data_IF_582555164813
#
_entry.id   IF_582555164813
#
_cell.length_a   1.000
_cell.length_b   1.000
_cell.length_c   1.000
_cell.angle_alpha   90.00
_cell.angle_beta   90.00
_cell.angle_gamma   90.00
#
_symmetry.space_group_name_H-M   'P 1'
#
loop_
_entity.id
_entity.type
_entity.pdbx_description
1 polymer ?
#
# COMPACT_ATOMS: atom_id res chain seq x y z
N UNK A 1 -22.42 28.18 2.90
CA UNK A 1 -21.24 26.97 2.63
C UNK A 1 -21.90 25.70 1.86
N UNK A 2 -21.81 25.96 0.80
CA UNK A 2 -22.53 24.89 0.38
C UNK A 2 -21.63 23.10 0.40
N UNK A 3 -22.14 22.48 0.53
CA UNK A 3 -21.58 21.13 1.14
C UNK A 3 -22.58 19.96 0.61
N UNK A 4 -21.58 18.88 -0.20
CA UNK A 4 -21.72 18.02 -0.66
C UNK A 4 -21.49 16.71 -0.36
N UNK A 5 -21.47 15.12 -0.63
CA UNK A 5 -20.82 13.79 -0.77
C UNK A 5 -20.12 13.84 -2.30
N UNK A 6 -18.96 13.47 -2.49
CA UNK A 6 -18.33 13.10 -3.23
C UNK A 6 -17.60 11.64 -3.34
N UNK A 7 -17.93 10.69 -4.19
CA UNK A 7 -17.41 9.60 -4.44
C UNK A 7 -16.19 10.08 -5.77
N UNK A 8 -15.17 9.13 -4.83
CA UNK A 8 -13.81 8.81 -5.78
C UNK A 8 -12.96 7.86 -5.73
N UNK A 9 -12.68 7.41 -6.94
CA UNK A 9 -12.24 6.05 -7.06
C UNK A 9 -11.13 6.19 -8.19
N UNK A 10 -10.22 4.79 -7.83
CA UNK A 10 -9.13 4.75 -8.67
C UNK A 10 -9.20 3.33 -9.23
N UNK A 11 -8.92 3.34 -10.29
CA UNK A 11 -8.25 1.50 -10.69
C UNK A 11 -6.98 1.52 -10.56
N UNK A 12 -6.89 -0.18 -10.00
CA UNK A 12 -5.84 -0.14 -9.43
C UNK A 12 -5.34 -1.98 -9.82
N UNK A 13 -5.66 -2.07 -11.11
CA UNK A 13 -5.54 -3.67 -11.77
C UNK A 13 -6.63 -4.08 -11.60
N UNK A 14 -6.67 -5.41 -10.91
CA UNK A 14 -7.66 -6.22 -10.58
C UNK A 14 -8.95 -5.63 -9.20
N UNK A 15 -7.75 -4.73 -8.62
CA UNK A 15 -8.91 -3.41 -7.19
C UNK A 15 -9.39 -2.73 -7.99
N UNK A 16 -10.35 -1.56 -6.77
CA UNK A 16 -11.05 -0.39 -6.94
C UNK A 16 -10.81 0.40 -5.74
N UNK A 17 -10.29 1.07 -5.35
CA UNK A 17 -10.77 1.90 -4.04
C UNK A 17 -11.95 3.09 -3.83
N UNK A 18 -12.46 3.23 -3.18
CA UNK A 18 -13.20 4.02 -3.37
C UNK A 18 -13.30 5.10 -1.88
N UNK A 19 -12.85 6.11 -1.83
CA UNK A 19 -13.64 7.09 -1.13
C UNK A 19 -14.50 7.81 -1.05
N UNK A 20 -15.56 7.99 -0.12
CA UNK A 20 -17.23 8.59 -0.12
C UNK A 20 -16.97 9.50 1.46
N UNK A 21 -17.43 10.58 0.89
CA UNK A 21 -16.69 11.31 2.28
C UNK A 21 -17.57 12.94 1.08
N UNK A 22 -17.37 13.81 2.63
CA UNK A 22 -18.26 15.41 2.37
C UNK A 22 -16.98 16.38 1.93
N UNK A 23 -17.43 16.84 1.01
CA UNK A 23 -16.62 18.26 0.20
C UNK A 23 -17.47 19.81 0.49
N UNK A 24 -16.35 20.64 0.89
CA UNK A 24 -17.07 22.28 0.57
C UNK A 24 -16.70 22.94 -0.39
N UNK A 25 -17.31 23.97 -0.85
CA UNK A 25 -16.63 24.62 -1.65
C UNK A 25 -15.62 25.36 -1.43
N UNK A 26 -15.06 25.55 -0.40
CA UNK A 26 -13.79 26.01 0.17
C UNK A 26 -12.44 24.92 -0.28
N UNK A 27 -12.84 23.47 -0.80
CA UNK A 27 -12.20 23.01 -0.81
C UNK A 27 -11.31 23.22 -2.13
N UNK A 28 -12.41 23.80 -3.03
CA UNK A 28 -11.79 24.50 -4.86
C UNK A 28 -11.10 25.78 -4.90
N UNK A 29 -11.10 25.99 -3.83
CA UNK A 29 -10.20 27.14 -3.94
C UNK A 29 -8.47 27.06 -4.18
N UNK A 30 -7.86 27.49 -4.97
CA UNK A 30 -6.04 27.37 -5.08
C UNK A 30 -5.68 27.26 -3.86
N UNK A 31 -4.98 26.62 -3.39
CA UNK A 31 -4.36 26.66 -1.98
C UNK A 31 -3.02 27.52 -2.25
N UNK A 32 -2.88 28.67 -1.59
CA UNK A 32 -1.91 29.68 -1.55
C UNK A 32 -0.77 28.91 -0.61
N UNK A 33 0.59 29.41 -0.92
CA UNK A 33 2.03 28.68 -0.26
C UNK A 33 1.46 28.30 1.51
N UNK A 34 1.48 27.85 1.77
CA UNK A 34 1.26 27.12 3.31
C UNK A 34 1.92 28.07 4.06
N UNK A 35 1.33 28.96 4.86
CA UNK A 35 2.41 29.56 5.73
C UNK A 35 2.35 29.49 7.48
N UNK A 36 0.92 28.02 7.66
CA UNK A 36 1.44 27.85 9.24
C UNK A 36 1.84 26.59 8.91
N UNK A 37 2.16 25.51 10.44
CA UNK A 37 2.48 24.48 10.49
C UNK A 37 0.81 23.68 9.84
N UNK A 38 0.27 21.95 10.25
CA UNK A 38 -0.40 21.18 10.29
C UNK A 38 -0.45 21.27 10.99
N UNK A 39 -2.28 21.11 11.55
CA UNK A 39 -2.89 20.94 12.89
C UNK A 39 -2.65 19.17 12.95
N UNK A 40 -1.86 18.59 14.54
CA UNK A 40 -2.14 17.00 14.27
C UNK A 40 -3.53 16.22 14.19
N UNK A 41 -4.69 16.79 13.58
CA UNK A 41 -5.38 16.23 12.75
C UNK A 41 -5.21 16.00 11.18
N UNK A 42 -4.34 17.41 10.33
CA UNK A 42 -4.18 17.52 9.29
C UNK A 42 -2.88 16.56 9.30
N UNK A 43 -1.69 16.42 9.89
CA UNK A 43 -1.11 15.72 9.91
C UNK A 43 -1.17 14.06 9.72
N UNK A 44 -2.58 13.80 10.84
CA UNK A 44 -2.70 12.63 10.46
C UNK A 44 -3.60 12.12 9.11
N UNK A 45 -4.39 12.97 8.59
CA UNK A 45 -5.27 12.59 7.03
C UNK A 45 -4.15 12.32 6.32
N UNK A 46 -3.65 13.33 6.18
CA UNK A 46 -1.70 13.51 5.31
C UNK A 46 -1.24 11.96 5.34
N UNK A 47 -0.93 11.78 6.49
CA UNK A 47 -0.37 10.23 6.91
C UNK A 47 -1.53 9.30 5.89
N UNK A 48 -2.55 9.22 6.76
CA UNK A 48 -3.75 8.09 6.40
C UNK A 48 -3.71 8.32 4.45
N UNK A 49 -3.84 9.86 3.95
CA UNK A 49 -4.13 9.79 2.61
C UNK A 49 -2.92 9.70 2.07
N UNK A 50 -1.59 9.65 2.05
CA UNK A 50 -0.37 8.82 1.66
C UNK A 50 0.07 7.78 1.86
N UNK A 51 -0.63 6.95 3.11
CA UNK A 51 -0.67 5.16 3.46
C UNK A 51 -1.81 4.98 2.09
N UNK A 52 -2.79 5.69 1.76
CA UNK A 52 -3.83 5.06 1.05
C UNK A 52 -3.21 4.99 -0.85
N UNK A 53 -2.64 6.33 -0.68
CA UNK A 53 -1.96 6.02 -2.11
C UNK A 53 -0.60 5.03 -2.64
N UNK A 54 0.02 4.53 -1.59
CA UNK A 54 0.76 3.84 -1.31
C UNK A 54 0.22 2.27 -1.36
N UNK A 55 -0.90 2.45 -0.71
CA UNK A 55 -1.91 0.56 -0.93
C UNK A 55 -2.20 0.70 -2.27
N UNK A 56 -2.78 1.69 -3.03
CA UNK A 56 -3.25 1.62 -4.18
C UNK A 56 -1.99 1.36 -5.07
N UNK A 57 -0.60 2.03 -5.09
CA UNK A 57 0.07 1.62 -5.64
C UNK A 57 0.58 0.16 -5.53
N UNK A 58 0.63 -0.37 -4.47
CA UNK A 58 0.64 -2.12 -4.47
C UNK A 58 -0.22 -2.63 -5.36
N UNK A 59 -1.21 -2.64 -4.99
CA UNK A 59 -2.82 -2.83 -5.72
C UNK A 59 -2.77 -2.80 -7.36
N UNK A 60 -2.08 -1.92 -8.01
CA UNK A 60 -1.85 -1.61 -9.04
C UNK A 60 -0.67 -2.22 -9.79
N UNK A 61 0.66 -2.67 -9.27
CA UNK A 61 1.59 -3.32 -9.35
C UNK A 61 1.56 -4.96 -9.33
N UNK A 62 1.29 -5.40 -8.01
CA UNK A 62 1.52 -6.50 -7.43
C UNK A 62 0.31 -7.51 -7.01
N UNK A 63 0.31 -8.79 -7.59
CA UNK A 63 -1.11 -9.81 -7.30
C UNK A 63 0.05 -11.20 -6.46
N UNK A 64 -0.56 -12.14 -6.71
CA UNK A 64 -0.28 -13.19 -6.40
C UNK A 64 0.44 -13.69 -6.80
N UNK A 65 1.17 -13.73 -7.80
CA UNK A 65 2.15 -13.98 -8.72
C UNK A 65 3.69 -13.24 -8.10
N UNK A 66 3.58 -12.20 -7.51
CA UNK A 66 4.66 -11.61 -6.90
C UNK A 66 5.23 -11.81 -5.36
N UNK A 67 5.91 -11.38 -5.13
CA UNK A 67 6.73 -11.87 -3.78
C UNK A 67 6.24 -10.51 -2.66
N UNK A 68 6.66 -11.07 -0.97
CA UNK A 68 6.75 -10.14 -0.53
C UNK A 68 8.18 -10.31 0.41
N UNK A 69 9.08 -9.44 0.13
CA UNK A 69 10.09 -9.37 0.44
C UNK A 69 10.72 -9.13 1.90
N UNK A 70 11.16 -9.99 2.84
CA UNK A 70 12.05 -9.36 4.18
C UNK A 70 13.75 -9.71 3.62
N UNK A 71 14.29 -8.84 4.48
CA UNK A 71 15.50 -8.94 4.46
C UNK A 71 16.32 -8.07 5.58
N UNK A 72 16.26 -9.26 6.73
CA UNK A 72 17.25 -8.65 7.70
C UNK A 72 18.91 -8.59 8.19
N UNK A 73 19.35 -8.45 8.84
CA UNK A 73 20.77 -8.17 8.93
C UNK A 73 21.49 -9.34 10.09
N UNK A 74 22.73 -9.87 9.76
CA UNK A 74 23.08 -9.97 11.03
C UNK A 74 23.77 -9.08 11.83
N UNK A 75 23.81 -9.46 13.26
CA UNK A 75 24.36 -8.12 13.96
C UNK A 75 25.70 -7.53 13.87
N UNK A 76 26.99 -8.52 12.80
CA UNK A 76 27.76 -7.75 12.39
C UNK A 76 27.68 -6.64 11.51
N UNK A 77 26.45 -7.25 10.61
CA UNK A 77 25.98 -6.20 9.52
C UNK A 77 25.03 -5.30 9.54
N UNK A 78 24.65 -4.72 10.77
CA UNK A 78 23.45 -3.98 11.26
C UNK A 78 24.05 -2.59 10.87
N UNK A 79 23.04 -1.99 9.83
CA UNK A 79 23.23 -0.51 9.92
C UNK A 79 23.34 0.42 11.05
N UNK A 80 23.49 1.47 11.07
CA UNK A 80 23.34 2.35 12.18
C UNK A 80 22.15 3.53 11.60
N UNK A 81 22.39 3.55 10.55
CA UNK A 81 21.27 4.80 10.00
C UNK A 81 20.39 4.11 8.95
N UNK A 82 19.10 4.73 8.53
CA UNK A 82 18.20 4.45 7.49
C UNK A 82 19.05 4.97 6.13
N UNK A 83 19.56 5.64 6.30
CA UNK A 83 20.87 5.77 4.81
C UNK A 83 21.36 5.11 4.33
N UNK A 84 22.20 4.27 5.44
CA UNK A 84 22.93 2.73 5.03
C UNK A 84 21.96 1.68 5.15
N UNK A 85 21.17 1.34 5.45
CA UNK A 85 20.26 0.63 5.07
C UNK A 85 19.80 0.54 3.54
N UNK A 86 19.75 1.99 3.24
CA UNK A 86 19.06 2.10 1.78
C UNK A 86 19.64 2.48 0.83
N UNK A 87 20.87 2.31 0.90
CA UNK A 87 22.36 1.83 0.28
C UNK A 87 22.16 0.41 0.11
N UNK A 88 22.55 -0.77 0.88
CA UNK A 88 22.04 -1.74 1.46
C UNK A 88 21.17 -2.57 0.10
N UNK A 89 19.92 -1.36 0.40
CA UNK A 89 18.38 -1.69 -0.51
C UNK A 89 18.69 -1.34 -1.77
N UNK A 90 19.53 -0.30 -2.30
CA UNK A 90 20.16 -0.06 -3.79
C UNK A 90 21.16 -1.38 -4.00
N UNK A 91 22.09 -1.55 -3.55
CA UNK A 91 22.80 -1.99 -3.92
C UNK A 91 21.93 -3.36 -4.11
N UNK A 92 21.22 -4.29 -3.45
CA UNK A 92 19.97 -5.24 -3.73
C UNK A 92 19.35 -4.95 -4.82
N UNK A 93 18.79 -3.97 -4.93
CA UNK A 93 18.15 -3.85 -6.59
C UNK A 93 18.90 -4.07 -7.25
N UNK A 94 20.30 -3.80 -7.63
CA UNK A 94 21.19 -3.28 -8.62
C UNK A 94 21.65 -4.96 -9.04
N UNK A 95 21.44 -5.64 -8.02
CA UNK A 95 21.80 -7.49 -8.27
C UNK A 95 20.79 -8.21 -8.83
N UNK A 96 19.83 -7.81 -8.36
CA UNK A 96 18.38 -8.64 -8.71
C UNK A 96 18.42 -8.20 -10.37
N UNK A 97 18.34 -6.69 -10.56
CA UNK A 97 18.12 -6.43 -11.90
C UNK A 97 18.78 -7.27 -12.58
N UNK A 98 20.44 -7.20 -12.17
CA UNK A 98 21.32 -7.83 -13.35
C UNK A 98 20.77 -9.19 -13.29
N UNK A 99 20.73 -10.09 -11.93
CA UNK A 99 20.35 -11.74 -11.98
C UNK A 99 19.48 -11.63 -13.04
N UNK A 100 18.24 -10.91 -13.18
CA UNK A 100 17.03 -11.56 -13.99
C UNK A 100 17.19 -11.04 -15.51
N UNK A 101 18.06 -10.19 -15.81
CA UNK A 101 18.86 -9.47 -16.94
C UNK A 101 19.10 -10.79 -17.70
N UNK A 102 20.54 -11.60 -16.33
CA UNK A 102 21.32 -12.54 -17.44
C UNK A 102 20.32 -13.81 -17.45
N UNK A 103 20.07 -13.75 -16.58
CA UNK A 103 18.75 -15.07 -16.39
C UNK A 103 17.75 -15.20 -17.38
N UNK A 104 16.84 -14.18 -17.59
CA UNK A 104 15.47 -14.21 -17.92
C UNK A 104 15.31 -13.17 -19.41
N UNK A 105 16.67 -12.74 -19.36
CA UNK A 105 16.72 -11.64 -20.47
C UNK A 105 16.65 -10.18 -20.38
N UNK A 106 16.64 -9.47 -21.21
CA UNK A 106 16.04 -7.99 -21.13
C UNK A 106 14.58 -6.96 -20.94
N UNK A 107 13.96 -8.42 -22.13
CA UNK A 107 12.63 -7.99 -22.32
C UNK A 107 11.83 -8.85 -21.04
N UNK A 108 12.20 -9.45 -20.11
CA UNK A 108 11.69 -9.82 -18.73
C UNK A 108 12.05 -8.87 -18.10
N UNK A 109 13.33 -8.75 -17.88
CA UNK A 109 13.92 -7.56 -16.62
C UNK A 109 13.35 -5.71 -16.73
N UNK A 110 12.52 -5.51 -17.82
CA UNK A 110 11.42 -4.61 -18.14
C UNK A 110 10.42 -4.81 -17.41
N UNK A 111 10.23 -5.87 -17.42
CA UNK A 111 8.64 -6.55 -16.15
C UNK A 111 9.20 -6.76 -14.93
N UNK A 112 10.38 -6.45 -14.44
CA UNK A 112 10.72 -6.33 -13.07
C UNK A 112 10.16 -5.23 -12.41
N UNK A 113 9.35 -5.59 -11.41
CA UNK A 113 8.72 -4.58 -10.53
C UNK A 113 9.59 -4.58 -8.89
N UNK A 114 9.73 -3.69 -8.33
CA UNK A 114 10.07 -3.75 -7.09
C UNK A 114 9.39 -2.34 -6.20
N UNK A 115 9.65 -2.45 -4.94
CA UNK A 115 9.29 -1.47 -4.23
C UNK A 115 9.42 -1.74 -2.87
N UNK A 116 11.03 -1.33 -2.37
CA UNK A 116 11.83 -1.63 -1.03
C UNK A 116 11.83 -0.90 -0.23
N UNK A 117 11.76 -0.67 0.97
CA UNK A 117 11.74 0.18 2.25
C UNK A 117 12.52 -0.68 3.44
N UNK A 118 13.40 0.45 4.03
CA UNK A 118 14.33 0.48 4.81
C UNK A 118 12.81 0.44 5.50
N UNK A 119 12.97 -0.39 6.53
CA UNK A 119 12.10 -0.19 7.56
C UNK A 119 12.66 -0.56 9.09
N UNK A 120 12.14 0.02 10.30
CA UNK A 120 12.48 0.32 11.59
C UNK A 120 11.31 -0.33 12.99
N UNK A 121 11.02 -1.13 13.26
CA UNK A 121 10.04 -1.47 14.75
C UNK A 121 10.12 -0.32 16.10
N UNK A 122 9.80 0.89 15.90
CA UNK A 122 9.94 1.89 16.76
C UNK A 122 11.82 2.41 16.97
N UNK A 123 11.88 3.29 17.53
CA UNK A 123 13.17 3.79 17.91
C UNK A 123 14.21 2.75 17.80
N UNK A 124 13.76 2.12 18.84
CA UNK A 124 15.09 0.91 19.49
C UNK A 124 14.80 -0.37 18.66
N UNK A 125 14.57 -0.28 17.20
CA UNK A 125 14.19 -1.27 16.82
C UNK A 125 15.21 -1.45 15.58
N UNK A 126 15.45 -2.72 15.30
CA UNK A 126 16.29 -3.13 14.47
C UNK A 126 16.11 -2.55 13.09
N UNK A 127 16.93 -2.37 11.91
CA UNK A 127 16.61 -1.67 10.92
C UNK A 127 16.74 -3.12 9.89
N UNK A 128 15.66 -2.99 8.67
CA UNK A 128 15.49 -4.46 8.06
C UNK A 128 14.99 -3.62 6.53
N UNK A 129 14.75 -4.89 5.95
CA UNK A 129 14.10 -4.60 4.56
C UNK A 129 13.25 -5.22 4.53
N UNK A 130 11.96 -4.19 3.80
CA UNK A 130 10.53 -4.87 3.48
C UNK A 130 10.33 -4.39 2.32
N UNK A 131 9.49 -5.45 1.55
CA UNK A 131 8.68 -4.68 0.32
C UNK A 131 8.22 -5.45 -0.44
N UNK A 132 7.91 -5.09 -1.75
CA UNK A 132 7.04 -6.38 -2.62
C UNK A 132 8.37 -6.41 -4.31
N UNK A 133 8.66 -7.46 -5.02
CA UNK A 133 9.08 -8.16 -5.88
C UNK A 133 7.77 -9.03 -6.87
N UNK A 134 7.89 -8.54 -8.12
CA UNK A 134 7.42 -9.28 -9.32
C UNK A 134 8.16 -9.03 -10.48
N UNK A 135 8.13 -10.39 -10.81
CA UNK A 135 8.42 -10.13 -13.07
C UNK A 135 7.50 -10.96 -13.71
N UNK A 136 6.45 -10.01 -14.21
CA UNK A 136 5.36 -10.26 -15.06
C UNK A 136 5.98 -11.63 -15.99
N UNK A 137 5.45 -12.48 -16.45
CA UNK A 137 5.57 -13.58 -17.73
C UNK A 137 6.16 -14.52 -17.25
N UNK A 138 6.66 -14.26 -15.75
CA UNK A 138 7.45 -16.00 -15.86
C UNK A 138 6.74 -16.67 -15.77
N UNK A 139 7.29 -18.59 -16.12
CA UNK A 139 6.78 -19.37 -15.99
C UNK A 139 6.35 -19.85 -14.34
N UNK A 140 6.04 -20.86 -13.77
CA UNK A 140 5.68 -21.49 -12.51
C UNK A 140 7.27 -21.61 -12.17
N UNK A 141 8.16 -22.67 -12.89
CA UNK A 141 9.96 -22.66 -13.00
C UNK A 141 10.50 -21.29 -12.76
N UNK A 142 10.32 -21.13 -13.50
CA UNK A 142 10.89 -19.65 -13.43
C UNK A 142 10.71 -18.47 -12.55
N UNK A 143 9.53 -18.73 -11.62
CA UNK A 143 9.33 -17.89 -10.67
C UNK A 143 9.64 -18.87 -9.52
N UNK A 144 9.83 -20.04 -8.91
CA UNK A 144 10.84 -20.44 -8.31
C UNK A 144 12.18 -19.94 -8.26
N UNK A 145 12.42 -19.56 -9.40
CA UNK A 145 14.56 -19.68 -9.78
C UNK A 145 14.28 -18.03 -9.07
N UNK A 146 13.08 -17.27 -9.43
CA UNK A 146 13.20 -16.04 -9.34
C UNK A 146 13.52 -15.44 -7.47
N UNK A 147 12.54 -16.30 -7.31
CA UNK A 147 12.42 -16.48 -5.24
C UNK A 147 13.72 -16.84 -4.98
N UNK A 148 14.17 -17.79 -5.61
CA UNK A 148 15.76 -18.19 -5.20
C UNK A 148 16.28 -16.69 -4.95
N UNK A 149 16.57 -16.27 -6.38
CA UNK A 149 17.37 -15.04 -6.55
C UNK A 149 17.03 -14.05 -5.55
N UNK A 150 15.87 -13.72 -5.49
CA UNK A 150 15.78 -12.84 -4.10
C UNK A 150 15.97 -13.32 -2.88
N UNK A 151 16.03 -14.46 -2.58
CA UNK A 151 16.58 -14.79 -1.31
C UNK A 151 17.64 -14.81 -1.35
N UNK A 152 18.72 -15.16 -2.49
CA UNK A 152 19.96 -15.67 -1.80
C UNK A 152 21.14 -13.88 -2.54
N UNK A 153 20.37 -13.10 -3.20
CA UNK A 153 20.83 -11.67 -3.34
C UNK A 153 20.88 -10.94 -2.10
N UNK A 154 20.68 -11.11 -1.60
CA UNK A 154 20.59 -9.75 -0.07
C UNK A 154 22.08 -10.14 0.27
N UNK A 155 23.07 -9.63 -0.02
CA UNK A 155 24.36 -9.62 -0.04
C UNK A 155 25.51 -9.01 0.09
N UNK A 156 26.73 -8.39 0.54
CA UNK A 156 26.92 -7.36 0.33
C UNK A 156 29.05 -7.85 -0.12
N UNK A 157 29.52 -7.24 -1.04
CA UNK A 157 31.00 -6.99 -1.07
C UNK A 157 31.95 -7.18 -0.51
N UNK A 158 32.48 -8.07 0.22
CA UNK A 158 33.60 -8.38 0.94
C UNK A 158 35.00 -7.56 0.42
N UNK A 159 35.21 -6.35 1.30
CA UNK A 159 36.14 -5.63 0.47
C UNK A 159 37.29 -6.07 0.49
N UNK A 160 38.00 -6.01 -0.59
CA UNK A 160 39.41 -6.80 -0.96
C UNK A 160 39.19 -8.09 -1.73
N UNK A 161 38.53 -9.03 -1.46
CA UNK A 161 38.13 -10.16 -1.70
C UNK A 161 37.37 -10.40 -2.94
N UNK A 162 36.59 -9.60 -3.33
CA UNK A 162 35.76 -9.60 -4.75
C UNK A 162 34.63 -10.57 -4.44
N UNK A 163 34.56 -11.30 -3.45
CA UNK A 163 33.47 -12.20 -3.11
C UNK A 163 32.15 -11.14 -2.07
N UNK A 164 30.75 -11.86 -1.94
CA UNK A 164 29.79 -11.63 -1.08
C UNK A 164 29.79 -12.24 -0.43
N UNK A 165 29.69 -11.65 0.46
CA UNK A 165 28.19 -12.61 2.00
C UNK A 165 27.49 -12.40 2.34
N UNK A 166 26.96 -12.81 2.77
CA UNK A 166 25.26 -12.82 3.33
C UNK A 166 24.85 -11.70 3.96
N UNK A 167 24.55 -10.66 3.99
CA UNK A 167 23.71 -9.46 5.05
C UNK A 167 23.38 -10.28 6.39
N UNK A 168 22.75 -11.28 5.97
CA UNK A 168 21.61 -12.08 6.92
C UNK A 168 20.66 -12.69 6.68
N UNK A 169 19.69 -13.36 6.75
CA UNK A 169 18.31 -14.07 6.21
C UNK A 169 17.55 -12.62 5.25
N UNK A 170 17.03 -13.57 4.11
CA UNK A 170 16.16 -13.44 3.03
C UNK A 170 14.88 -14.11 2.95
N UNK A 171 14.15 -13.81 2.54
CA UNK A 171 12.89 -14.68 2.78
C UNK A 171 11.91 -13.81 1.77
N UNK A 172 11.24 -14.96 0.49
CA UNK A 172 10.34 -14.32 -0.10
C UNK A 172 9.25 -14.57 -0.39
N UNK A 173 8.51 -14.52 0.88
CA UNK A 173 7.28 -15.26 0.30
C UNK A 173 5.91 -14.90 -0.47
N UNK A 174 5.54 -15.82 -0.77
CA UNK A 174 4.21 -15.06 -1.94
C UNK A 174 3.39 -14.35 -1.74
N UNK A 175 3.04 -13.16 -2.71
CA UNK A 175 1.74 -12.59 -1.63
C UNK A 175 0.28 -13.05 -1.69
N UNK A 176 0.11 -12.78 -0.57
CA UNK A 176 -0.82 -13.17 0.32
C UNK A 176 -2.22 -11.42 0.36
N UNK A 177 -2.81 -11.38 -0.38
CA UNK A 177 -3.73 -10.08 -0.34
C UNK A 177 -4.54 -9.74 0.50
N UNK A 178 -4.78 -10.57 1.40
CA UNK A 178 -5.58 -10.34 3.11
C UNK A 178 -4.85 -9.92 3.89
N UNK A 179 -3.39 -10.53 3.90
CA UNK A 179 -2.18 -10.21 4.80
C UNK A 179 -1.94 -8.47 4.43
N UNK A 180 -1.54 -8.26 2.88
CA UNK A 180 -1.54 -7.33 2.66
C UNK A 180 -2.22 -5.95 3.38
N UNK A 181 -3.58 -6.22 2.68
CA UNK A 181 -4.58 -5.36 3.20
C UNK A 181 -4.79 -5.97 4.50
N UNK A 182 -4.74 -6.54 4.90
CA UNK A 182 -5.11 -6.44 6.37
C UNK A 182 -6.39 -7.05 6.88
N UNK A 183 -7.05 -8.15 6.18
CA UNK A 183 -8.44 -8.73 6.05
C UNK A 183 -8.38 -9.39 6.99
N UNK A 184 -7.62 -10.28 7.14
CA UNK A 184 -7.28 -11.22 8.18
C UNK A 184 -6.89 -11.09 10.03
N UNK A 185 -6.86 -9.84 10.15
CA UNK A 185 -6.44 -9.24 11.44
C UNK A 185 -6.91 -7.92 11.80
N UNK A 186 -6.33 -7.85 13.00
CA UNK A 186 -6.56 -6.93 14.21
C UNK A 186 -6.55 -5.04 13.50
N UNK A 187 -7.48 -5.68 12.16
CA UNK A 187 -7.74 -4.19 12.24
C UNK A 187 -6.96 -3.08 11.70
N UNK A 188 -5.64 -3.17 12.04
CA UNK A 188 -4.47 -2.44 11.36
C UNK A 188 -4.18 -2.35 9.44
N UNK A 189 -4.05 -1.36 8.96
CA UNK A 189 -3.77 -1.58 7.54
C UNK A 189 -3.16 -2.85 6.62
N UNK A 190 -2.87 -3.61 7.49
CA UNK A 190 -2.04 -4.80 6.89
C UNK A 190 -0.19 -4.71 6.45
N UNK A 191 -0.07 -5.30 6.00
CA UNK A 191 1.48 -5.00 5.63
C UNK A 191 2.07 -4.18 5.17
N UNK A 192 1.48 -3.01 4.35
CA UNK A 192 1.17 -1.78 3.94
C UNK A 192 0.84 -1.17 4.38
N UNK A 193 0.32 -0.99 5.94
CA UNK A 193 0.26 -0.24 6.75
C UNK A 193 1.47 -0.47 7.57
N UNK A 194 1.91 -1.26 8.03
CA UNK A 194 2.89 -1.92 8.65
C UNK A 194 4.32 -1.12 7.26
N UNK A 195 4.60 -1.20 6.96
CA UNK A 195 5.59 -0.71 5.73
C UNK A 195 6.08 0.76 6.11
N UNK A 196 4.37 1.54 5.44
CA UNK A 196 4.73 2.36 5.20
C UNK A 196 4.66 3.26 6.82
N UNK A 197 4.19 2.62 8.11
CA UNK A 197 4.54 3.42 9.33
C UNK A 197 5.52 3.41 9.54
N UNK A 198 6.64 2.33 9.61
CA UNK A 198 7.91 1.98 9.47
C UNK A 198 8.93 2.96 9.11
N UNK A 199 8.71 3.11 7.75
CA UNK A 199 9.80 3.13 7.21
C UNK A 199 10.64 4.85 6.83
N UNK A 200 9.89 5.74 7.36
CA UNK A 200 10.33 7.13 7.44
C UNK A 200 9.80 7.32 5.65
N UNK A 201 9.21 6.72 4.69
CA UNK A 201 9.12 7.12 3.42
C UNK A 201 10.08 6.58 2.59
N UNK A 202 11.14 5.98 2.96
CA UNK A 202 12.36 5.94 2.74
C UNK A 202 12.31 4.79 1.92
N UNK A 203 12.47 4.33 0.47
CA UNK A 203 11.97 3.25 -0.31
C UNK A 203 12.42 3.59 -1.28
N UNK A 204 13.30 2.15 -2.47
CA UNK A 204 13.87 2.14 -3.92
C UNK A 204 13.14 1.39 -4.45
N UNK A 205 12.19 2.14 -5.72
CA UNK A 205 11.12 1.75 -6.49
C UNK A 205 11.72 1.86 -7.74
N UNK A 206 11.18 0.84 -8.38
CA UNK A 206 11.14 0.16 -10.17
C UNK A 206 10.59 1.55 -10.93
N UNK A 207 11.26 2.21 -11.99
CA UNK A 207 10.63 3.37 -12.56
C UNK A 207 9.13 3.07 -13.37
N UNK A 208 9.19 1.73 -13.43
CA UNK A 208 7.77 1.27 -14.56
C UNK A 208 6.84 0.71 -13.42
N UNK A 209 6.60 1.43 -12.18
CA UNK A 209 5.22 0.91 -11.49
C UNK A 209 4.07 1.75 -12.18
N UNK A 210 3.24 1.47 -11.76
CA UNK A 210 2.27 1.84 -12.55
C UNK A 210 1.77 2.62 -11.52
N UNK A 211 0.97 4.05 -11.96
CA UNK A 211 0.35 4.75 -10.92
C UNK A 211 -1.61 4.46 -11.19
N UNK A 212 -1.59 4.26 -10.01
CA UNK A 212 -3.28 4.26 -9.88
C UNK A 212 -4.06 5.26 -11.06
N UNK A 213 -5.07 4.94 -11.93
CA UNK A 213 -6.28 5.84 -12.24
C UNK A 213 -6.87 6.33 -11.51
N UNK A 214 -7.24 8.10 -11.54
CA UNK A 214 -7.66 8.69 -10.57
C UNK A 214 -9.02 8.48 -12.17
N UNK A 215 -10.53 7.63 -11.85
CA UNK A 215 -11.62 8.24 -12.60
C UNK A 215 -12.34 9.63 -12.06
N UNK A 216 -13.20 10.23 -12.69
CA UNK A 216 -13.75 10.92 -12.53
C UNK A 216 -14.97 10.88 -11.67
N UNK A 217 -14.46 11.72 -10.26
CA UNK A 217 -15.08 11.93 -9.37
C UNK A 217 -16.75 12.10 -9.75
N UNK A 218 -17.94 11.39 -8.67
CA UNK A 218 -18.90 11.67 -8.50
C UNK A 218 -19.36 12.03 -7.08
N UNK A 219 -19.94 13.49 -7.59
CA UNK A 219 -20.49 14.49 -6.34
C UNK A 219 -22.08 14.46 -6.28
N UNK A 220 -22.87 13.54 -7.13
CA UNK A 220 -24.30 13.48 -6.81
C UNK A 220 -24.88 11.94 -6.64
N UNK A 221 -23.78 10.83 -6.59
CA UNK A 221 -24.35 9.75 -6.44
C UNK A 221 -24.82 9.43 -4.90
N UNK A 222 -24.69 10.15 -4.04
CA UNK A 222 -24.50 9.53 -2.56
C UNK A 222 -25.20 11.08 -2.11
N UNK A 223 -26.74 10.51 -1.33
CA UNK A 223 -27.11 11.66 -0.30
C UNK A 223 -26.28 11.44 1.35
N UNK A 224 -26.07 12.53 2.29
CA UNK A 224 -25.46 12.54 3.49
C UNK A 224 -26.34 11.19 4.28
N UNK A 225 -27.71 11.03 3.62
CA UNK A 225 -28.30 10.19 5.02
C UNK A 225 -27.57 8.70 4.30
N UNK A 226 -27.82 8.62 2.95
CA UNK A 226 -27.45 7.40 2.25
C UNK A 226 -25.83 7.16 3.18
N UNK A 227 -24.89 8.20 3.47
CA UNK A 227 -23.37 7.92 3.79
C UNK A 227 -23.65 7.05 5.47
N UNK A 228 -24.76 8.15 6.17
CA UNK A 228 -24.57 7.77 7.52
C UNK A 228 -24.87 6.50 7.76
N UNK A 229 -25.85 6.42 7.11
CA UNK A 229 -26.92 4.18 6.99
C UNK A 229 -25.60 3.70 6.59
N UNK A 230 -24.82 4.05 5.54
CA UNK A 230 -24.05 2.70 5.18
C UNK A 230 -22.69 2.75 5.99
N UNK A 231 -22.54 4.23 6.95
CA UNK A 231 -21.10 3.60 7.75
C UNK A 231 -22.05 3.17 9.17
N UNK A 232 -23.40 3.13 9.72
CA UNK A 232 -23.89 2.99 10.94
C UNK A 232 -24.21 1.92 11.14
N UNK A 233 -25.42 1.60 9.99
CA UNK A 233 -25.87 0.32 10.50
C UNK A 233 -25.61 -1.08 9.61
N UNK A 234 -24.42 -0.46 8.00
CA UNK A 234 -24.14 -1.22 7.10
C UNK A 234 -22.68 -1.13 7.05
N UNK A 235 -21.90 -1.14 8.17
CA UNK A 235 -20.38 -0.47 7.93
C UNK A 235 -19.87 -1.86 7.88
N UNK A 236 -20.54 -3.40 8.16
CA UNK A 236 -20.04 -4.87 7.80
C UNK A 236 -20.70 -5.32 7.12
N UNK A 237 -21.47 -5.12 6.40
CA UNK A 237 -22.45 -5.77 5.37
C UNK A 237 -22.14 -5.30 4.06
N UNK A 238 -21.12 -6.50 3.53
CA UNK A 238 -21.00 -6.23 2.14
C UNK A 238 -21.63 -6.27 1.28
N UNK A 239 -22.89 -7.03 1.56
CA UNK A 239 -23.81 -7.07 0.39
C UNK A 239 -24.49 -5.78 0.20
N UNK A 240 -24.68 -4.43 1.37
CA UNK A 240 -25.18 -3.53 1.29
C UNK A 240 -24.38 -2.64 0.03
N UNK A 241 -22.78 -2.73 0.43
CA UNK A 241 -22.00 -2.12 -0.62
C UNK A 241 -22.12 -2.43 -1.82
N UNK A 242 -21.82 -3.72 -2.36
CA UNK A 242 -21.67 -4.62 -3.47
C UNK A 242 -22.84 -4.50 -4.39
N UNK A 243 -24.36 -4.02 -3.75
CA UNK A 243 -25.68 -3.43 -4.78
C UNK A 243 -24.93 -1.99 -5.27
N UNK A 244 -24.16 -1.32 -4.42
CA UNK A 244 -23.88 -0.37 -4.97
C UNK A 244 -22.89 -0.11 -5.95
N UNK A 245 -22.01 -1.32 -6.53
CA UNK A 245 -21.42 -1.39 -7.16
C UNK A 245 -20.93 -2.66 -7.76
N UNK A 246 -21.79 -2.79 -8.95
CA UNK A 246 -22.18 -3.79 -9.92
C UNK A 246 -21.10 -3.98 -10.49
N UNK A 247 -20.37 -5.49 -10.33
CA UNK A 247 -19.56 -5.96 -11.24
C UNK A 247 -18.15 -6.49 -10.35
N UNK A 248 -18.84 -5.79 -8.45
CA UNK A 248 -17.11 -5.71 -8.14
C UNK A 248 -17.99 -6.56 -6.65
N UNK A 249 -16.51 -7.01 -6.19
CA UNK A 249 -16.85 -7.63 -4.82
C UNK A 249 -15.87 -6.77 -3.66
N UNK A 250 -17.32 -6.93 -2.71
CA UNK A 250 -16.40 -5.84 -1.72
C UNK A 250 -15.09 -6.81 -0.89
N UNK A 251 -13.82 -5.89 -0.70
CA UNK A 251 -13.17 -7.08 0.15
C UNK A 251 -12.87 -6.51 1.25
N UNK A 252 -13.15 -4.78 1.25
CA UNK A 252 -12.92 -4.52 2.97
C UNK A 252 -13.54 -3.22 2.39
N UNK A 253 -14.26 -3.06 3.89
CA UNK A 253 -14.81 -1.80 4.16
C UNK A 253 -14.32 -1.12 5.17
N UNK A 254 -13.93 0.35 5.52
CA UNK A 254 -13.38 1.18 6.64
C UNK A 254 -14.16 2.37 6.70
N UNK A 255 -15.04 2.47 8.06
CA UNK A 255 -15.67 3.72 7.83
C UNK A 255 -15.09 4.16 8.99
N UNK A 256 -15.21 5.56 8.64
CA UNK A 256 -15.12 6.51 10.20
C UNK A 256 -16.68 7.19 10.45
N UNK A 257 -17.09 6.82 11.56
CA UNK A 257 -18.55 7.64 12.09
C UNK A 257 -17.90 8.44 13.41
N UNK A 258 -17.99 9.99 12.92
CA UNK A 258 -17.98 11.05 14.68
C UNK A 258 -18.59 10.45 15.26
N UNK A 259 -20.39 9.91 15.26
CA UNK A 259 -21.54 9.85 16.34
C UNK A 259 -20.44 8.82 17.26
N UNK A 260 -19.94 7.62 16.47
CA UNK A 260 -19.41 6.24 17.07
C UNK A 260 -18.50 6.91 18.10
N UNK A 261 -17.20 7.72 17.49
CA UNK A 261 -16.39 8.20 18.07
C UNK A 261 -16.27 8.88 19.81
N UNK A 262 -17.73 9.79 20.23
CA UNK A 262 -17.89 10.27 20.84
C UNK A 262 -18.36 9.30 22.08
N UNK A 263 -18.54 7.72 21.65
CA UNK A 263 -18.53 6.98 23.13
C UNK A 263 -17.33 5.80 23.27
N UNK A 264 -16.47 6.47 22.64
CA UNK A 264 -15.30 5.91 22.77
C UNK A 264 -14.27 7.29 23.90
N UNK A 265 -13.69 6.94 24.99
CA UNK A 265 -13.22 7.51 25.93
C UNK A 265 -11.06 8.21 25.21
N UNK A 266 -11.48 8.09 23.90
CA UNK A 266 -10.26 8.80 23.45
C UNK A 266 -10.66 10.08 22.85
N UNK A 267 -9.53 11.23 23.61
CA UNK A 267 -10.04 12.06 22.96
C UNK A 267 -9.62 12.92 21.49
N UNK A 268 -10.49 13.66 20.45
CA UNK A 268 -10.34 13.94 19.70
C UNK A 268 -9.31 14.27 18.98
N UNK A 269 -8.36 14.51 17.92
CA UNK A 269 -6.86 14.94 17.54
C UNK A 269 -8.11 16.29 17.69
N UNK A 270 -7.20 17.20 18.31
CA UNK A 270 -6.95 18.63 17.91
C UNK A 270 -6.75 19.16 16.10
N UNK A 271 -7.72 19.47 15.74
CA UNK A 271 -8.16 20.05 14.35
C UNK A 271 -8.99 18.96 13.10
N UNK A 272 -9.55 18.25 14.26
CA UNK A 272 -10.37 17.22 13.62
C UNK A 272 -11.59 17.85 13.27
N UNK A 273 -12.11 18.11 12.46
CA UNK A 273 -13.68 19.29 12.65
C UNK A 273 -14.82 18.17 11.36
N UNK A 274 -14.19 17.41 11.03
CA UNK A 274 -15.57 16.44 10.61
C UNK A 274 -16.74 16.18 11.11
N UNK A 275 -17.78 16.18 10.77
CA UNK A 275 -18.84 16.00 11.25
C UNK A 275 -20.22 15.28 10.41
N UNK A 276 -19.26 15.24 9.61
CA UNK A 276 -20.20 13.73 8.36
C UNK A 276 -19.35 12.13 8.42
N UNK A 277 -19.60 11.35 8.31
CA UNK A 277 -19.07 9.93 7.56
C UNK A 277 -18.49 9.89 7.11
N UNK A 278 -17.49 8.81 6.32
CA UNK A 278 -17.08 8.97 5.70
C UNK A 278 -16.51 7.41 5.54
N UNK A 279 -16.65 6.66 4.16
CA UNK A 279 -16.31 5.57 3.97
C UNK A 279 -14.95 5.33 3.16
N UNK A 280 -14.29 4.33 3.57
CA UNK A 280 -13.73 3.61 2.13
C UNK A 280 -13.59 2.51 2.29
N UNK A 281 -13.51 2.20 0.61
CA UNK A 281 -14.00 0.48 -0.16
C UNK A 281 -12.86 0.39 -0.66
N UNK A 282 -12.40 -1.37 -0.01
CA UNK A 282 -11.59 -2.11 -1.77
C UNK A 282 -12.09 -2.95 -1.70
N UNK A 283 -12.62 -2.61 -3.47
CA UNK A 283 -13.23 -3.85 -4.15
C UNK A 283 -12.37 -4.35 -5.02
N UNK A 284 -12.47 -5.63 -5.64
CA UNK A 284 -12.08 -6.22 -6.51
C UNK A 284 -13.29 -6.69 -7.44
N UNK A 285 -12.56 -6.68 -8.76
CA UNK A 285 -13.50 -6.92 -10.26
C UNK A 285 -14.28 -8.51 -10.17
N UNK A 286 -15.42 -8.87 -9.80
CA UNK A 286 -15.73 -10.06 -9.80
C UNK A 286 -15.69 -10.78 -11.45
N UNK A 287 -15.12 -12.03 -11.28
CA UNK A 287 -15.08 -12.74 -12.59
C UNK A 287 -16.03 -12.96 -13.45
N UNK A 288 -16.13 -12.74 -14.51
CA UNK A 288 -17.70 -12.84 -15.01
C UNK A 288 -17.97 -14.59 -15.18
N UNK A 289 -18.80 -15.10 -14.54
CA UNK A 289 -18.54 -16.51 -14.61
C UNK A 289 -18.66 -16.63 -16.46
N UNK A 290 -18.15 -17.64 -16.11
CA UNK A 290 -18.21 -18.17 -17.66
C UNK A 290 -19.22 -18.74 -17.87
N UNK A 291 -20.77 -17.78 -18.26
CA UNK A 291 -21.67 -18.61 -18.99
C UNK A 291 -21.48 -20.35 -19.80
N UNK A 292 -21.82 -20.96 -18.28
CA UNK A 292 -21.83 -22.32 -19.12
C UNK A 292 -22.94 -22.39 -20.35
N UNK A 293 -22.17 -22.49 -21.21
CA UNK A 293 -23.45 -23.24 -22.53
C UNK A 293 -23.06 -24.33 -22.31
#
# INVERSE_FOLDING_TARGET
>A
MKSWIREKKYECGEYRTVGIYAVTDQEHRQRGRKQKESSRGQKARNKNASMRRYQRKVLANFDKDGFYVTGTYEDAYRPESFEDCMQDVRNYVRRVKAAVIRRFGEQRARQLKLSLHAVRNGEKGKLHMHGFAECKGLTAAERREFRQMLEELWRRRVPGAGEYEPLGTCNADRIDMKKILGIDGDGKNGTVGYIYGHSERRCVETRNLTLPEELRAADTKWSRRQLRQGCSEHAEDAAWWEQRFPGWEVVQVMVYDPQQLYETEKPRPEGWESTDPQAYLILRRREFAKVRT
#
